data_IF_447858200895
#
_entry.id   IF_447858200895
#
_cell.length_a   1.000
_cell.length_b   1.000
_cell.length_c   1.000
_cell.angle_alpha   90.00
_cell.angle_beta   90.00
_cell.angle_gamma   90.00
#
_symmetry.space_group_name_H-M   'P 1'
#
loop_
_entity.id
_entity.type
_entity.pdbx_description
1 polymer ?
#
# COMPACT_ATOMS: atom_id res chain seq x y z
N UNK A 1 4.41 1.42 -13.67
CA UNK A 1 6.01 1.04 -13.44
C UNK A 1 5.23 -0.63 -13.20
N UNK A 2 5.99 -1.45 -13.26
CA UNK A 2 5.51 -2.63 -13.29
C UNK A 2 6.74 -3.45 -11.82
N UNK A 3 5.61 -3.34 -10.60
CA UNK A 3 6.60 -4.53 -9.52
C UNK A 3 6.32 -6.03 -9.56
N UNK A 4 7.34 -6.66 -9.38
CA UNK A 4 7.74 -8.09 -9.26
C UNK A 4 8.08 -8.46 -7.75
N UNK A 5 6.97 -9.69 -6.97
CA UNK A 5 7.54 -9.83 -5.70
C UNK A 5 6.85 -11.64 -5.55
N UNK A 6 7.79 -12.05 -4.67
CA UNK A 6 7.85 -13.78 -4.56
C UNK A 6 7.00 -13.29 -2.56
N UNK A 7 6.09 -13.84 -2.66
CA UNK A 7 5.60 -14.39 -1.70
C UNK A 7 5.62 -15.87 -0.76
N UNK A 8 5.91 -16.22 0.65
CA UNK A 8 5.51 -17.46 0.81
C UNK A 8 4.22 -17.53 2.06
N UNK A 9 3.85 -18.61 0.92
CA UNK A 9 2.66 -18.77 1.43
C UNK A 9 2.51 -19.38 2.75
N UNK A 10 3.42 -20.29 3.41
CA UNK A 10 3.47 -20.81 4.57
C UNK A 10 4.01 -19.92 5.89
N UNK A 11 4.27 -18.28 5.48
CA UNK A 11 4.48 -17.53 6.72
C UNK A 11 3.31 -16.47 6.15
N UNK A 12 2.55 -16.40 4.68
CA UNK A 12 1.13 -15.85 5.01
C UNK A 12 0.18 -16.54 4.47
N UNK A 13 0.05 -17.37 5.14
CA UNK A 13 -1.08 -18.50 5.51
C UNK A 13 -2.66 -17.70 5.39
N UNK A 14 -2.85 -16.36 5.99
CA UNK A 14 -4.17 -15.81 5.70
C UNK A 14 -4.26 -15.52 4.15
N UNK A 15 -3.51 -14.68 3.96
CA UNK A 15 -3.21 -14.26 2.08
C UNK A 15 -3.71 -15.58 2.03
N UNK A 16 -2.73 -16.71 2.01
CA UNK A 16 -3.01 -17.85 0.98
C UNK A 16 -4.20 -18.42 0.52
N UNK A 17 -4.60 -18.65 2.25
CA UNK A 17 -6.06 -19.08 2.22
C UNK A 17 -7.34 -17.65 1.82
N UNK A 18 -7.16 -16.54 1.57
CA UNK A 18 -7.58 -15.67 1.16
C UNK A 18 -7.98 -15.28 -0.12
N UNK A 19 -7.05 -15.65 -0.64
CA UNK A 19 -6.28 -15.76 -2.37
C UNK A 19 -6.73 -16.85 -2.98
N UNK A 20 -7.28 -18.13 -1.82
CA UNK A 20 -7.29 -19.47 -2.88
C UNK A 20 -5.95 -20.23 -3.59
N UNK A 21 -4.81 -20.10 -2.85
CA UNK A 21 -3.31 -20.57 -3.36
C UNK A 21 -3.70 -22.18 -3.36
N UNK A 22 -3.66 -23.24 -3.63
CA UNK A 22 -4.17 -24.71 -4.00
C UNK A 22 -2.89 -25.39 -4.02
N UNK A 23 -1.74 -24.67 -5.13
CA UNK A 23 -0.79 -25.49 -5.18
C UNK A 23 0.31 -24.30 -5.44
N UNK A 24 1.79 -24.81 -5.49
CA UNK A 24 2.69 -23.92 -5.31
C UNK A 24 3.77 -24.70 -6.51
N UNK A 25 4.18 -24.09 -7.66
CA UNK A 25 4.12 -22.25 -7.58
C UNK A 25 3.00 -22.19 -8.55
N UNK A 26 2.67 -21.05 -7.89
CA UNK A 26 1.33 -20.15 -8.20
C UNK A 26 1.70 -18.66 -8.57
N UNK A 27 1.89 -18.41 -9.83
CA UNK A 27 1.89 -17.20 -10.07
C UNK A 27 0.59 -16.35 -10.85
N UNK A 28 0.33 -14.74 -10.39
CA UNK A 28 -0.27 -14.21 -10.28
C UNK A 28 -0.13 -12.40 -10.51
N UNK A 29 -0.91 -12.16 -11.60
CA UNK A 29 -0.57 -10.94 -12.38
C UNK A 29 -2.29 -9.93 -11.61
N UNK A 30 -1.45 -9.21 -11.03
CA UNK A 30 -2.67 -7.75 -10.73
C UNK A 30 -2.64 -5.95 -11.13
N UNK A 31 -3.48 -5.52 -11.44
CA UNK A 31 -3.86 -4.45 -12.19
C UNK A 31 -4.34 -3.57 -11.27
N UNK A 32 -4.52 -2.98 -10.89
CA UNK A 32 -5.65 -1.83 -10.21
C UNK A 32 -6.40 -2.64 -8.78
N UNK A 33 -5.62 -3.40 -8.26
CA UNK A 33 -6.01 -4.30 -7.01
C UNK A 33 -7.05 -5.30 -7.66
N UNK A 34 -6.87 -5.49 -8.86
CA UNK A 34 -7.91 -6.58 -9.22
C UNK A 34 -6.51 -8.12 -9.88
N UNK A 35 -6.77 -9.06 -9.28
CA UNK A 35 -6.69 -10.50 -10.43
C UNK A 35 -7.02 -10.38 -12.26
N UNK A 36 -5.43 -10.00 -12.72
CA UNK A 36 -6.04 -9.90 -14.15
C UNK A 36 -5.66 -11.07 -14.78
N UNK A 37 -4.55 -12.16 -14.29
CA UNK A 37 -3.76 -13.23 -14.92
C UNK A 37 -3.53 -14.23 -13.70
N UNK A 38 -3.61 -15.29 -14.27
CA UNK A 38 -2.87 -16.51 -12.94
C UNK A 38 -2.23 -18.04 -14.10
N UNK A 39 -1.33 -18.00 -13.66
CA UNK A 39 -0.90 -19.49 -14.14
C UNK A 39 -0.41 -20.47 -12.72
N UNK A 40 -1.26 -21.61 -13.21
CA UNK A 40 -0.86 -22.72 -12.31
C UNK A 40 0.13 -23.38 -12.49
N UNK A 41 1.03 -23.13 -11.73
CA UNK A 41 2.90 -23.87 -11.71
C UNK A 41 3.26 -22.77 -12.49
N UNK A 42 4.41 -23.00 -12.83
CA UNK A 42 5.98 -21.89 -13.49
C UNK A 42 5.59 -22.34 -14.82
N UNK A 43 5.12 -21.18 -16.20
CA UNK A 43 5.10 -21.54 -17.17
C UNK A 43 6.52 -21.46 -18.32
N UNK A 44 7.58 -20.64 -16.96
CA UNK A 44 8.50 -20.22 -17.66
C UNK A 44 8.90 -18.53 -17.68
N UNK A 45 9.77 -17.91 -17.34
CA UNK A 45 10.31 -16.71 -17.68
C UNK A 45 10.06 -16.01 -18.39
N UNK A 46 9.78 -16.64 -19.92
CA UNK A 46 9.04 -16.01 -21.80
C UNK A 46 7.57 -15.73 -21.03
N UNK A 47 6.87 -16.51 -20.78
CA UNK A 47 5.48 -16.08 -20.74
C UNK A 47 5.24 -15.50 -19.80
N UNK A 48 5.72 -15.45 -18.68
CA UNK A 48 5.47 -14.17 -17.67
C UNK A 48 5.99 -13.14 -18.32
N UNK A 49 6.90 -12.65 -18.89
CA UNK A 49 7.58 -11.74 -19.19
C UNK A 49 6.11 -11.13 -21.21
N UNK A 50 5.69 -11.94 -21.61
CA UNK A 50 5.09 -11.61 -22.49
C UNK A 50 4.04 -10.96 -21.79
N UNK A 51 3.41 -12.02 -20.67
CA UNK A 51 2.00 -11.44 -20.27
C UNK A 51 2.07 -10.32 -19.56
N UNK A 52 3.10 -9.69 -18.82
CA UNK A 52 3.98 -8.43 -18.65
C UNK A 52 3.43 -7.28 -19.21
N UNK A 53 4.66 -7.36 -20.32
CA UNK A 53 4.47 -6.84 -21.72
C UNK A 53 3.59 -6.61 -22.21
N UNK A 54 2.03 -7.30 -22.57
CA UNK A 54 0.76 -7.13 -22.78
C UNK A 54 0.22 -6.38 -21.34
N UNK A 55 -0.07 -6.39 -20.89
CA UNK A 55 -1.15 -5.82 -19.45
C UNK A 55 -0.31 -4.39 -19.11
N UNK A 56 1.17 -4.29 -19.16
CA UNK A 56 1.74 -3.12 -19.04
C UNK A 56 1.58 -1.79 -19.81
N UNK A 57 1.40 -2.17 -21.31
CA UNK A 57 0.90 -1.31 -22.34
C UNK A 57 -0.13 -0.19 -21.87
N UNK A 58 0.22 1.26 -21.93
CA UNK A 58 -0.63 2.49 -21.30
C UNK A 58 -0.66 2.41 -20.04
N UNK A 59 0.05 1.81 -19.23
CA UNK A 59 0.30 1.85 -17.61
C UNK A 59 1.41 3.40 -17.50
N UNK A 60 0.34 4.10 -17.23
CA UNK A 60 1.04 5.65 -17.09
C UNK A 60 0.93 5.77 -15.50
N UNK A 61 2.28 6.08 -14.88
CA UNK A 61 2.31 6.68 -13.17
C UNK A 61 1.47 7.27 -12.85
N UNK A 62 0.47 7.33 -12.36
CA UNK A 62 -0.42 8.32 -11.57
C UNK A 62 0.96 8.22 -10.36
N UNK A 63 1.43 9.12 -10.01
CA UNK A 63 1.91 9.02 -8.65
C UNK A 63 0.63 9.54 -8.12
N UNK A 64 0.09 9.03 -6.53
CA UNK A 64 -0.78 9.81 -6.55
C UNK A 64 0.22 10.52 -5.13
N UNK A 65 -0.57 12.21 -5.99
CA UNK A 65 -0.90 13.48 -5.37
C UNK A 65 -1.23 13.70 -4.02
N UNK A 66 -1.30 12.32 -2.73
CA UNK A 66 -1.50 12.78 -1.70
C UNK A 66 -0.52 12.12 -0.59
N UNK A 67 0.71 12.42 -0.90
CA UNK A 67 1.34 12.55 0.16
C UNK A 67 1.91 14.22 0.48
N UNK A 68 1.16 14.74 0.36
CA UNK A 68 1.02 16.01 1.03
C UNK A 68 1.22 16.03 2.46
N UNK A 69 2.35 16.63 3.07
CA UNK A 69 2.73 16.85 4.11
C UNK A 69 1.87 16.81 4.85
N UNK A 70 0.92 16.93 5.90
CA UNK A 70 0.91 17.53 7.08
C UNK A 70 1.63 18.22 8.14
N UNK A 71 2.23 19.40 7.48
CA UNK A 71 2.25 20.01 8.33
C UNK A 71 2.39 20.08 9.76
N UNK A 72 3.34 19.24 10.98
CA UNK A 72 2.42 19.66 12.30
C UNK A 72 2.85 20.77 12.40
N UNK A 73 1.64 22.05 12.33
CA UNK A 73 1.80 23.35 12.53
C UNK A 73 1.75 23.34 14.17
N UNK A 74 3.27 23.24 14.82
CA UNK A 74 3.66 23.63 16.42
C UNK A 74 3.71 24.79 16.09
N UNK A 75 2.40 25.43 16.47
CA UNK A 75 2.18 26.89 16.65
C UNK A 75 2.68 26.61 18.13
N UNK A 76 3.79 27.46 18.60
CA UNK A 76 3.97 27.89 19.76
C UNK A 76 2.74 28.51 20.73
N UNK A 77 1.99 27.51 21.47
CA UNK A 77 0.88 28.19 22.47
C UNK A 77 1.33 29.58 22.74
N UNK A 78 0.83 30.25 22.47
CA UNK A 78 0.83 32.03 22.89
C UNK A 78 0.62 31.77 24.87
N UNK A 79 1.17 31.89 25.37
CA UNK A 79 1.24 31.74 27.11
C UNK A 79 0.69 32.80 27.77
N UNK A 80 -0.60 33.21 26.92
CA UNK A 80 -1.44 34.52 27.58
C UNK A 80 -2.51 34.43 27.66
N UNK A 81 -3.22 33.25 27.76
CA UNK A 81 -4.80 32.55 27.97
C UNK A 81 -4.39 32.04 29.47
N UNK A 82 -5.01 32.96 30.38
CA UNK A 82 -5.27 32.73 32.09
C UNK A 82 -6.73 32.75 31.86
N UNK A 83 -7.17 31.25 32.60
CA UNK A 83 -8.31 31.15 33.00
C UNK A 83 -8.92 32.00 33.90
N UNK A 84 -9.75 32.92 33.85
CA UNK A 84 -10.81 33.41 34.80
C UNK A 84 -11.02 33.16 35.56
N UNK A 85 -10.70 33.18 37.24
CA UNK A 85 -11.64 32.18 38.19
C UNK A 85 -11.11 32.52 39.69
N UNK A 86 -9.53 33.14 40.03
CA UNK A 86 -9.38 33.39 41.14
C UNK A 86 -9.44 34.67 42.01
N UNK A 87 -9.93 35.42 42.71
CA UNK A 87 -9.88 36.85 43.30
C UNK A 87 -8.98 37.01 43.94
N UNK A 88 -8.55 38.51 44.32
CA UNK A 88 -7.69 38.98 45.22
C UNK A 88 -8.12 38.80 46.61
N UNK A 89 -6.57 38.32 47.70
CA UNK A 89 -6.91 38.49 48.95
C UNK A 89 -5.46 39.29 49.25
N UNK A 90 -6.11 40.42 49.83
CA UNK A 90 -4.50 41.56 50.57
C UNK A 90 -4.28 40.82 51.74
N UNK A 91 -2.87 41.07 51.55
CA UNK A 91 -2.50 42.11 52.87
C UNK A 91 -0.84 42.66 52.33
#
# INVERSE_FOLDING_TARGET
MVYVGKIDIEQARELAVAQGVSSIPDVRIYKDGQRVDQFLGFPGEDAVLEKISILSRGITAEIPATAQSTDSSVRPLDKNEMPKGMQKRGL
#
